data_IF_067662091308
#
_entry.id   IF_067662091308
#
_cell.length_a   1.000
_cell.length_b   1.000
_cell.length_c   1.000
_cell.angle_alpha   90.00
_cell.angle_beta   90.00
_cell.angle_gamma   90.00
#
_symmetry.space_group_name_H-M   'P 1'
#
loop_
_entity.id
_entity.type
_entity.pdbx_description
1 polymer ?
#
# COMPACT_ATOMS: atom_id res chain seq x y z
N UNK A 1 7.87 0.31 -0.87
CA UNK A 1 6.93 -0.63 -0.34
C UNK A 1 8.21 -0.75 0.94
N UNK A 2 7.72 -1.08 2.07
CA UNK A 2 8.05 -1.63 3.34
C UNK A 2 8.05 -2.93 3.62
N UNK A 3 9.12 -3.40 4.01
CA UNK A 3 9.21 -5.06 4.60
C UNK A 3 9.13 -4.84 6.09
N UNK A 4 8.52 -5.32 6.76
CA UNK A 4 8.23 -5.37 8.13
C UNK A 4 8.49 -7.30 8.85
N UNK A 5 9.30 -6.95 10.01
CA UNK A 5 9.78 -8.34 10.59
C UNK A 5 8.87 -8.28 11.87
N UNK A 6 7.92 -8.69 12.52
CA UNK A 6 7.48 -8.39 13.89
C UNK A 6 7.99 -9.34 14.78
N UNK A 7 7.90 -9.00 15.88
CA UNK A 7 8.41 -9.98 17.07
C UNK A 7 7.64 -11.25 17.32
N UNK A 8 7.28 -11.90 16.25
CA UNK A 8 6.95 -13.69 16.23
C UNK A 8 7.72 -13.92 15.00
N UNK A 9 8.72 -13.31 14.18
CA UNK A 9 9.31 -13.45 13.28
C UNK A 9 8.62 -13.56 12.04
N UNK A 10 7.56 -13.13 12.04
CA UNK A 10 6.67 -12.79 10.87
C UNK A 10 6.56 -12.13 9.84
N UNK A 11 6.78 -11.95 8.38
CA UNK A 11 6.91 -11.25 7.42
C UNK A 11 5.96 -10.23 7.00
N UNK A 12 5.81 -9.19 6.98
CA UNK A 12 4.51 -8.47 6.15
C UNK A 12 5.49 -7.11 5.17
N UNK A 13 4.76 -7.17 4.26
CA UNK A 13 4.89 -5.81 3.16
C UNK A 13 3.70 -4.98 3.11
N UNK A 14 4.17 -3.98 3.30
CA UNK A 14 3.51 -2.60 3.58
C UNK A 14 3.30 -1.64 1.95
N UNK A 15 2.50 -1.89 1.06
CA UNK A 15 2.29 -0.79 0.23
C UNK A 15 1.79 0.61 0.75
N UNK A 16 2.76 1.58 0.85
CA UNK A 16 2.56 2.89 1.81
C UNK A 16 1.89 3.93 0.66
N UNK A 17 1.43 3.95 0.16
CA UNK A 17 1.09 4.75 -1.33
C UNK A 17 -0.57 3.97 -1.07
N UNK A 18 -0.86 3.05 -0.42
CA UNK A 18 -2.53 2.83 -0.92
C UNK A 18 -2.79 2.34 0.62
N UNK A 19 -1.59 2.19 2.06
CA UNK A 19 -2.38 2.12 3.07
C UNK A 19 -2.23 0.42 3.25
N UNK A 20 -1.77 -0.50 2.10
CA UNK A 20 -2.35 -1.70 2.52
C UNK A 20 -1.09 -2.63 2.70
N UNK A 21 -1.17 -3.74 3.88
CA UNK A 21 -0.25 -4.39 4.57
C UNK A 21 -0.76 -6.12 3.60
N UNK A 22 0.17 -6.68 3.49
CA UNK A 22 -0.09 -8.21 3.28
C UNK A 22 0.79 -8.98 3.51
N UNK A 23 0.48 -10.38 3.84
CA UNK A 23 1.43 -11.34 4.96
C UNK A 23 2.70 -11.76 3.54
N UNK A 24 3.95 -11.45 3.84
CA UNK A 24 5.00 -11.90 3.08
C UNK A 24 5.43 -13.47 3.64
N UNK A 25 4.91 -14.35 2.61
CA UNK A 25 5.86 -15.60 2.73
C UNK A 25 7.19 -16.00 3.23
N UNK A 26 7.61 -16.38 4.32
CA UNK A 26 9.08 -16.23 4.47
C UNK A 26 9.66 -17.44 4.00
N UNK A 27 11.29 -16.81 3.36
CA UNK A 27 11.91 -17.60 2.18
C UNK A 27 12.15 -18.63 2.86
N UNK A 28 12.25 -19.55 1.89
CA UNK A 28 13.17 -20.74 2.34
C UNK A 28 14.86 -21.17 1.92
N UNK A 29 15.37 -21.53 2.74
CA UNK A 29 17.06 -21.26 3.28
C UNK A 29 17.41 -21.92 4.43
N UNK A 30 18.88 -21.60 4.03
CA UNK A 30 19.85 -22.07 5.03
C UNK A 30 19.97 -21.38 6.15
N UNK A 31 19.81 -22.01 7.36
CA UNK A 31 19.14 -21.59 8.55
C UNK A 31 20.41 -20.69 9.25
N UNK A 32 21.53 -20.50 9.06
CA UNK A 32 22.75 -19.18 9.29
C UNK A 32 22.22 -17.86 8.21
N UNK A 33 21.84 -17.91 7.54
CA UNK A 33 21.75 -16.91 6.46
C UNK A 33 19.96 -16.34 7.21
N UNK A 34 20.47 -14.40 7.13
CA UNK A 34 19.29 -13.74 7.55
C UNK A 34 18.25 -13.84 6.52
N UNK A 35 17.01 -14.15 7.32
CA UNK A 35 15.58 -14.08 6.38
C UNK A 35 14.98 -12.90 5.88
N UNK A 36 15.51 -11.55 6.99
CA UNK A 36 14.78 -10.59 6.62
C UNK A 36 15.49 -9.90 4.58
N UNK A 37 17.18 -10.30 5.23
CA UNK A 37 18.04 -9.99 3.94
C UNK A 37 17.69 -11.18 2.57
N UNK A 38 17.44 -12.27 3.13
CA UNK A 38 16.83 -12.75 1.61
C UNK A 38 15.50 -12.50 1.17
N UNK A 39 14.45 -12.20 2.10
CA UNK A 39 12.86 -11.77 1.68
C UNK A 39 12.85 -10.30 0.95
N UNK A 40 14.61 -9.11 1.20
CA UNK A 40 14.93 -7.94 0.88
C UNK A 40 15.09 -8.20 -0.51
N UNK A 41 16.54 -9.07 -0.93
CA UNK A 41 16.57 -9.31 -2.08
C UNK A 41 15.31 -10.10 -3.25
N UNK A 42 14.39 -10.87 -2.62
CA UNK A 42 13.04 -11.08 -3.37
C UNK A 42 12.21 -9.60 -3.68
N UNK A 43 11.65 -8.54 -2.98
CA UNK A 43 11.22 -7.82 -3.27
C UNK A 43 12.09 -6.18 -3.73
N UNK A 44 13.48 -6.21 -3.31
CA UNK A 44 14.14 -5.24 -4.15
C UNK A 44 14.36 -5.15 -5.40
N UNK A 45 13.60 -4.42 -6.00
CA UNK A 45 14.05 -4.28 -7.77
C UNK A 45 14.96 -2.96 -7.49
N UNK A 46 15.79 -2.76 -8.60
CA UNK A 46 17.08 -1.73 -8.41
C UNK A 46 15.76 -0.25 -9.52
N UNK A 47 15.98 0.80 -8.27
CA UNK A 47 15.18 1.85 -8.47
C UNK A 47 15.61 2.97 -7.87
N UNK A 48 15.72 3.68 -8.80
CA UNK A 48 15.98 5.28 -8.19
C UNK A 48 15.10 5.67 -7.86
N UNK A 49 14.61 5.96 -6.09
CA UNK A 49 13.55 6.96 -5.90
C UNK A 49 13.90 7.72 -4.80
N UNK A 50 14.03 8.96 -4.69
CA UNK A 50 14.18 10.13 -3.42
C UNK A 50 13.30 9.71 -2.15
N UNK A 51 14.11 9.61 -1.26
CA UNK A 51 13.18 9.44 0.16
C UNK A 51 12.00 11.01 0.26
N UNK A 52 11.12 10.33 0.19
CA UNK A 52 9.96 11.01 0.22
C UNK A 52 9.03 10.68 1.52
N UNK A 53 8.85 9.75 2.40
CA UNK A 53 8.51 9.65 3.72
C UNK A 53 9.45 9.23 4.69
N UNK A 54 9.24 9.15 6.19
CA UNK A 54 9.85 8.40 6.98
C UNK A 54 9.02 7.29 7.47
N UNK A 55 9.68 6.42 8.48
CA UNK A 55 8.93 5.38 9.35
C UNK A 55 9.05 5.35 10.60
N UNK A 56 8.52 5.34 11.34
CA UNK A 56 8.99 4.39 12.78
C UNK A 56 8.39 3.20 13.55
N UNK A 57 8.84 2.49 13.39
CA UNK A 57 8.05 1.13 14.80
C UNK A 57 7.92 0.70 15.83
N UNK A 58 8.52 2.34 16.60
CA UNK A 58 8.84 2.22 18.32
C UNK A 58 7.58 1.99 19.10
N UNK A 59 6.17 1.90 18.51
CA UNK A 59 4.42 1.80 19.32
C UNK A 59 4.35 0.59 18.88
N UNK A 60 5.28 -0.37 18.22
CA UNK A 60 5.04 -2.14 17.66
C UNK A 60 3.53 -1.51 16.42
N UNK A 61 3.57 -0.42 16.08
CA UNK A 61 2.75 -0.15 14.78
C UNK A 61 3.27 0.74 13.73
N UNK A 62 3.57 0.51 12.77
CA UNK A 62 4.41 1.11 11.34
C UNK A 62 3.81 2.36 11.23
N UNK A 63 4.47 3.46 11.45
CA UNK A 63 3.89 4.75 11.67
C UNK A 63 4.82 5.58 10.36
N UNK A 64 4.07 5.81 9.26
CA UNK A 64 4.18 6.60 8.32
C UNK A 64 4.45 8.16 8.49
N UNK A 65 5.37 8.96 8.20
CA UNK A 65 5.24 10.46 8.38
C UNK A 65 5.73 11.00 7.16
N UNK A 66 4.55 11.83 6.49
CA UNK A 66 4.46 12.77 5.10
C UNK A 66 4.82 14.52 5.47
N UNK A 67 6.63 14.35 5.18
CA UNK A 67 7.17 15.45 5.62
C UNK A 67 6.67 16.70 4.36
N UNK A 68 6.25 18.02 4.60
CA UNK A 68 5.67 18.66 3.24
C UNK A 68 7.01 19.56 2.54
N UNK A 69 7.96 18.85 2.59
CA UNK A 69 9.62 19.55 2.47
C UNK A 69 9.67 18.25 1.84
N UNK A 70 9.61 17.07 1.66
CA UNK A 70 10.20 15.74 1.32
C UNK A 70 8.83 14.69 0.27
N UNK A 71 7.65 15.10 0.97
CA UNK A 71 6.71 14.20 0.36
C UNK A 71 6.83 14.43 -1.30
N UNK A 72 6.72 15.26 -1.99
CA UNK A 72 6.49 15.47 -3.16
C UNK A 72 8.00 15.25 -4.07
N UNK A 73 9.34 15.05 -3.44
CA UNK A 73 10.11 14.81 -4.22
C UNK A 73 10.20 13.29 -4.86
N UNK A 74 9.40 12.46 -4.84
CA UNK A 74 9.13 11.43 -5.71
C UNK A 74 8.42 11.18 -6.67
N UNK A 75 8.27 12.02 -7.83
CA UNK A 75 8.17 11.35 -9.32
C UNK A 75 8.72 10.35 -10.04
N UNK A 76 7.91 9.57 -10.31
CA UNK A 76 8.39 8.51 -11.04
C UNK A 76 8.46 9.01 -12.15
N UNK A 77 9.72 8.52 -13.17
CA UNK A 77 9.74 7.91 -14.49
C UNK A 77 8.74 6.76 -14.65
N UNK A 78 7.80 7.21 -16.06
CA UNK A 78 7.04 6.49 -16.44
C UNK A 78 6.93 4.78 -16.72
N UNK A 79 8.62 4.69 -16.40
CA UNK A 79 8.77 2.89 -16.90
C UNK A 79 8.99 2.18 -15.65
N UNK A 80 9.29 2.98 -14.19
CA UNK A 80 10.08 2.02 -12.97
C UNK A 80 8.81 2.00 -11.78
N UNK A 81 7.59 2.36 -12.06
CA UNK A 81 6.25 1.90 -10.83
C UNK A 81 5.85 0.85 -11.46
N UNK A 82 6.07 -0.51 -11.49
CA UNK A 82 5.25 -1.66 -11.67
C UNK A 82 5.15 -1.44 -9.87
N UNK A 83 3.80 -1.52 -9.21
CA UNK A 83 3.10 -1.90 -8.12
C UNK A 83 2.86 -3.33 -8.49
N UNK A 84 3.24 -4.44 -7.96
CA UNK A 84 2.96 -5.97 -8.98
C UNK A 84 1.40 -5.95 -7.82
N UNK A 85 0.35 -5.75 -8.84
CA UNK A 85 -0.76 -6.01 -8.32
C UNK A 85 -0.95 -7.01 -7.36
N UNK A 86 -0.74 -7.66 -6.79
CA UNK A 86 -1.07 -8.91 -5.67
C UNK A 86 -2.66 -8.96 -5.76
N UNK A 87 -3.71 -8.99 -6.64
CA UNK A 87 -4.71 -9.78 -6.90
C UNK A 87 -4.35 -10.39 -7.62
N UNK A 88 -4.12 -12.05 -7.23
CA UNK A 88 -4.64 -13.12 -7.93
C UNK A 88 -4.93 -13.66 -9.08
N UNK A 89 -4.69 -13.71 -10.19
CA UNK A 89 -4.58 -13.84 -11.58
C UNK A 89 -2.89 -14.46 -12.32
N UNK A 90 -2.81 -15.23 -12.74
CA UNK A 90 -1.76 -15.78 -13.35
C UNK A 90 -1.53 -15.28 -14.69
N UNK A 91 -0.39 -14.81 -14.83
CA UNK A 91 -0.11 -15.08 -16.29
C UNK A 91 -0.92 -13.99 -17.77
N UNK A 92 -0.81 -12.74 -17.91
CA UNK A 92 -0.72 -12.62 -18.96
C UNK A 92 -0.02 -10.99 -19.14
N UNK A 93 1.47 -11.18 -19.91
CA UNK A 93 1.99 -9.63 -20.09
C UNK A 93 0.83 -9.21 -20.90
N UNK A 94 0.66 -7.67 -20.80
CA UNK A 94 0.25 -6.99 -21.87
C UNK A 94 -0.24 -6.95 -23.47
N UNK A 95 -1.19 -7.76 -23.56
CA UNK A 95 -1.30 -7.72 -24.91
C UNK A 95 -1.38 -6.44 -25.81
N UNK A 96 -0.82 -5.86 -26.48
CA UNK A 96 -0.95 -4.58 -27.25
C UNK A 96 -2.59 -4.71 -28.02
N UNK A 97 -3.42 -3.85 -27.63
CA UNK A 97 -4.77 -3.53 -27.88
C UNK A 97 -4.64 -2.22 -28.45
N UNK A 98 -4.55 -1.62 -29.71
CA UNK A 98 -4.44 -0.21 -30.64
C UNK A 98 -5.99 0.21 -30.11
N UNK A 99 -5.83 1.07 -29.92
CA UNK A 99 -7.38 2.14 -30.39
C UNK A 99 -7.79 3.22 -29.26
N UNK A 100 -7.67 3.80 -28.18
CA UNK A 100 -7.83 4.77 -27.10
C UNK A 100 -6.43 5.86 -27.03
N UNK A 101 -7.11 6.60 -27.58
CA UNK A 101 -5.84 7.95 -27.17
C UNK A 101 -6.42 8.54 -25.99
N UNK A 102 -5.62 7.68 -24.67
CA UNK A 102 -5.62 8.02 -23.83
C UNK A 102 -4.54 9.12 -23.77
N UNK A 103 -4.75 10.22 -23.04
CA UNK A 103 -3.75 11.49 -22.63
C UNK A 103 -2.37 10.59 -21.95
N UNK A 104 -1.32 10.90 -22.09
CA UNK A 104 -0.13 10.67 -21.69
C UNK A 104 -0.62 10.72 -20.03
N UNK A 105 -0.55 9.94 -19.61
CA UNK A 105 -1.38 9.97 -17.58
C UNK A 105 0.08 10.26 -17.15
N UNK A 106 -0.21 11.36 -16.32
CA UNK A 106 1.29 12.43 -16.38
C UNK A 106 1.60 11.41 -14.91
N UNK A 107 3.06 11.58 -14.81
CA UNK A 107 3.41 10.44 -13.87
C UNK A 107 2.90 11.14 -12.37
N UNK A 108 2.83 10.06 -11.82
CA UNK A 108 1.92 10.75 -10.69
C UNK A 108 3.17 10.70 -9.59
N UNK A 109 3.25 11.55 -8.92
CA UNK A 109 4.10 11.70 -7.44
C UNK A 109 3.53 10.81 -6.44
N UNK A 110 4.38 10.15 -5.79
CA UNK A 110 4.00 9.13 -4.83
C UNK A 110 3.70 9.88 -3.16
N UNK A 111 3.97 10.74 -3.46
CA UNK A 111 3.37 11.28 -1.69
C UNK A 111 1.97 11.85 -2.48
N UNK A 112 1.64 12.53 -3.43
CA UNK A 112 0.79 12.74 -4.07
C UNK A 112 -0.33 11.93 -4.15
N UNK A 113 -0.33 10.86 -4.19
CA UNK A 113 -0.90 9.44 -4.69
C UNK A 113 -1.28 9.30 -2.87
N UNK A 114 -0.52 9.14 -2.72
CA UNK A 114 -0.52 8.52 -0.58
C UNK A 114 -1.69 9.56 -0.35
N UNK A 115 -1.49 10.55 -0.19
CA UNK A 115 -2.67 11.43 0.03
C UNK A 115 -3.83 11.57 -0.33
N UNK A 116 -3.84 11.00 -1.39
CA UNK A 116 -4.99 10.99 -2.67
C UNK A 116 -5.98 9.88 -1.64
N UNK A 117 -4.69 8.48 -1.90
CA UNK A 117 -5.79 7.06 -1.39
C UNK A 117 -5.94 7.77 0.40
N UNK A 118 -5.71 8.17 0.87
CA UNK A 118 -5.74 8.68 2.24
C UNK A 118 -6.81 9.64 2.70
N UNK A 119 -7.34 10.34 1.98
CA UNK A 119 -8.14 10.84 1.67
C UNK A 119 -9.45 10.56 1.09
N UNK A 120 -9.46 9.81 0.46
CA UNK A 120 -10.20 9.04 -0.71
C UNK A 120 -11.37 8.20 0.20
N UNK A 121 -10.13 7.56 1.18
CA UNK A 121 -10.98 6.34 1.86
C UNK A 121 -11.27 6.93 3.22
N UNK A 122 -11.39 8.28 3.58
CA UNK A 122 -11.59 9.04 4.77
C UNK A 122 -12.89 9.32 4.27
N UNK A 123 -13.15 10.37 3.62
CA UNK A 123 -14.44 10.58 3.11
C UNK A 123 -15.46 9.65 2.96
N UNK A 124 -15.39 8.27 2.19
CA UNK A 124 -16.41 7.29 2.24
C UNK A 124 -16.79 6.46 3.96
N UNK A 125 -15.55 6.38 4.41
CA UNK A 125 -15.45 6.23 6.35
C UNK A 125 -16.52 7.15 6.54
N UNK A 126 -16.32 8.76 6.08
CA UNK A 126 -17.03 10.00 6.90
C UNK A 126 -18.71 9.50 6.58
N UNK A 127 -19.24 9.65 5.10
CA UNK A 127 -20.22 9.52 4.61
C UNK A 127 -21.32 8.22 5.04
N UNK A 128 -20.05 6.84 5.42
CA UNK A 128 -20.62 5.55 6.17
C UNK A 128 -21.67 5.76 7.45
N UNK A 129 -21.24 6.48 8.55
CA UNK A 129 -21.53 7.21 9.43
C UNK A 129 -22.90 7.56 9.60
N UNK A 130 -23.50 8.33 8.71
CA UNK A 130 -24.66 8.68 8.88
C UNK A 130 -25.55 7.82 8.90
N UNK A 131 -26.03 6.15 8.34
CA UNK A 131 -27.33 5.64 7.87
C UNK A 131 -27.53 4.44 9.26
N UNK A 132 -26.97 4.72 10.08
CA UNK A 132 -27.06 2.57 10.84
C UNK A 132 -27.87 3.88 12.03
N UNK A 133 -28.37 4.57 12.29
CA UNK A 133 -29.18 4.78 13.83
C UNK A 133 -30.55 4.83 14.24
N UNK A 134 -31.44 4.30 12.73
CA UNK A 134 -33.20 4.47 12.68
C UNK A 134 -33.89 3.27 12.04
N UNK A 135 -33.32 2.07 13.15
CA UNK A 135 -33.87 0.91 12.51
C UNK A 135 -34.19 -0.56 13.39
N UNK A 136 -34.13 0.43 14.60
CA UNK A 136 -34.25 -0.31 16.00
C UNK A 136 -35.79 0.56 17.01
N UNK A 137 -36.40 0.54 16.63
CA UNK A 137 -37.82 1.52 17.01
C UNK A 137 -39.17 0.14 16.60
N UNK A 138 -38.69 -0.71 17.50
CA UNK A 138 -39.79 -1.71 16.96
C UNK A 138 -40.23 -3.16 17.98
N UNK A 139 -39.96 -2.89 19.06
CA UNK A 139 -40.56 -3.46 19.64
C UNK A 139 -41.33 -3.14 20.91
N UNK A 140 -42.42 -2.79 21.51
CA UNK A 140 -42.87 -2.67 22.68
C UNK A 140 -44.47 -2.09 22.76
N UNK A 141 -45.61 -3.20 22.49
CA UNK A 141 -46.79 -3.05 23.08
C UNK A 141 -47.43 -4.35 23.38
N UNK A 142 -48.03 -5.17 24.20
CA UNK A 142 -48.96 -5.20 25.18
C UNK A 142 -50.34 -5.28 23.99
N UNK A 143 -50.98 -6.24 24.06
CA UNK A 143 -51.76 -6.99 25.66
C UNK A 143 -52.08 -8.53 24.40
#
# INVERSE_FOLDING_TARGET
QVLVKDACNQLSLWDVTNGRCVDFPTPEGKAEEDVMQRALVQVNRPVSVPNWFTCDVSLGSLSVQLDVAQCFKAEPDEADVVIPNTSGAAGRGPAIRNGETTAPVAPTNLGTKTLRALFENWVRTSAGHGSSADRASGRGSNS
#
